data_IF_729711832869
#
_entry.id   IF_729711832869
#
_cell.length_a   1.000
_cell.length_b   1.000
_cell.length_c   1.000
_cell.angle_alpha   90.00
_cell.angle_beta   90.00
_cell.angle_gamma   90.00
#
_symmetry.space_group_name_H-M   'P 1'
#
loop_
_entity.id
_entity.type
_entity.pdbx_description
1 polymer ?
#
# COMPACT_ATOMS: atom_id res chain seq x y z
N UNK A 1 -12.11 -16.74 35.46
CA UNK A 1 -13.18 -15.81 35.09
C UNK A 1 -13.80 -14.92 33.98
N UNK A 2 -12.51 -14.12 33.49
CA UNK A 2 -13.28 -13.52 31.96
C UNK A 2 -13.86 -14.23 30.79
N UNK A 3 -12.97 -15.34 30.87
CA UNK A 3 -13.35 -15.93 29.65
C UNK A 3 -14.66 -16.78 29.99
N UNK A 4 -15.37 -17.20 31.18
CA UNK A 4 -16.74 -17.89 31.45
C UNK A 4 -17.82 -16.80 31.10
N UNK A 5 -17.50 -15.84 31.33
CA UNK A 5 -18.49 -14.74 31.24
C UNK A 5 -18.55 -14.71 29.30
N UNK A 6 -17.81 -14.39 28.97
CA UNK A 6 -17.04 -14.15 27.75
C UNK A 6 -18.03 -15.36 26.88
N UNK A 7 -17.61 -16.43 26.90
CA UNK A 7 -18.32 -17.82 26.34
C UNK A 7 -19.99 -17.49 26.69
N UNK A 8 -19.91 -17.24 27.81
CA UNK A 8 -21.56 -17.30 28.14
C UNK A 8 -22.70 -15.62 27.22
N UNK A 9 -21.53 -14.97 27.07
CA UNK A 9 -22.14 -13.58 26.79
C UNK A 9 -22.36 -13.96 24.70
N UNK A 10 -21.33 -15.01 24.44
CA UNK A 10 -20.89 -15.30 23.26
C UNK A 10 -22.31 -16.51 22.57
N UNK A 11 -22.26 -17.51 23.65
CA UNK A 11 -23.44 -18.08 23.11
C UNK A 11 -24.59 -17.27 22.98
N UNK A 12 -25.29 -16.56 24.02
CA UNK A 12 -26.85 -16.04 23.89
C UNK A 12 -26.63 -14.86 22.41
N UNK A 13 -25.80 -14.36 22.32
CA UNK A 13 -25.32 -13.06 21.44
C UNK A 13 -25.48 -14.31 20.05
N UNK A 14 -24.95 -15.16 20.02
CA UNK A 14 -24.75 -16.24 18.50
C UNK A 14 -26.63 -16.46 18.36
N UNK A 15 -26.82 -17.44 19.22
CA UNK A 15 -28.87 -17.20 19.48
C UNK A 15 -29.36 -16.05 18.76
N UNK A 16 -29.08 -15.12 19.22
CA UNK A 16 -30.02 -13.85 18.63
C UNK A 16 -29.31 -13.35 17.14
N UNK A 17 -28.10 -13.53 16.68
CA UNK A 17 -27.91 -13.38 15.85
C UNK A 17 -28.03 -14.35 14.61
N UNK A 18 -28.25 -15.70 14.89
CA UNK A 18 -28.61 -16.56 13.87
C UNK A 18 -30.52 -16.61 13.83
N UNK A 19 -30.93 -16.26 14.96
CA UNK A 19 -32.56 -15.64 14.80
C UNK A 19 -32.84 -14.55 13.57
N UNK A 20 -31.81 -13.25 13.83
CA UNK A 20 -31.79 -12.31 12.73
C UNK A 20 -31.58 -12.56 11.84
N UNK A 21 -30.43 -13.42 11.17
CA UNK A 21 -30.36 -14.38 10.00
C UNK A 21 -31.60 -14.64 9.15
N UNK A 22 -31.91 -15.67 9.84
CA UNK A 22 -33.46 -16.34 9.50
C UNK A 22 -34.15 -15.45 9.19
N UNK A 23 -34.84 -14.22 10.28
CA UNK A 23 -35.81 -12.99 10.04
C UNK A 23 -35.16 -12.18 8.80
N UNK A 24 -34.42 -12.12 8.54
CA UNK A 24 -33.67 -11.04 7.47
C UNK A 24 -33.41 -11.41 5.99
N UNK A 25 -33.33 -13.08 5.81
CA UNK A 25 -33.02 -13.40 4.56
C UNK A 25 -33.66 -15.01 4.53
N UNK A 26 -33.99 -15.34 5.43
CA UNK A 26 -34.94 -16.57 5.60
C UNK A 26 -34.07 -17.84 5.63
N UNK A 27 -34.03 -18.89 5.60
CA UNK A 27 -32.99 -20.38 5.57
C UNK A 27 -32.13 -20.30 4.51
N UNK A 28 -32.14 -19.64 3.28
CA UNK A 28 -31.02 -19.08 2.22
C UNK A 28 -30.10 -18.31 3.10
N UNK A 29 -30.34 -17.53 3.61
CA UNK A 29 -28.90 -16.31 4.55
C UNK A 29 -28.37 -17.28 5.39
N UNK A 30 -29.06 -17.64 6.06
CA UNK A 30 -29.30 -19.18 7.50
C UNK A 30 -27.94 -19.96 6.92
N UNK A 31 -28.35 -20.82 5.92
CA UNK A 31 -27.81 -21.71 5.38
C UNK A 31 -26.44 -21.42 4.67
N UNK A 32 -26.52 -19.71 3.75
CA UNK A 32 -25.22 -19.06 3.39
C UNK A 32 -23.90 -18.82 4.18
N UNK A 33 -24.16 -18.40 5.60
CA UNK A 33 -23.66 -18.05 7.01
C UNK A 33 -23.23 -19.40 7.58
N UNK A 34 -23.85 -20.47 7.52
CA UNK A 34 -23.09 -21.67 8.08
C UNK A 34 -22.26 -22.79 6.96
N UNK A 35 -23.01 -22.23 6.13
CA UNK A 35 -22.43 -23.95 4.70
C UNK A 35 -21.48 -22.86 4.18
N UNK A 36 -21.24 -21.81 4.10
CA UNK A 36 -20.38 -20.77 3.43
C UNK A 36 -19.16 -20.01 4.07
N UNK A 37 -19.81 -19.23 4.91
CA UNK A 37 -18.59 -18.12 5.89
C UNK A 37 -18.08 -19.16 7.04
N UNK A 38 -19.10 -19.48 7.46
CA UNK A 38 -18.14 -20.55 8.78
C UNK A 38 -17.15 -21.54 8.44
N UNK A 39 -17.29 -22.06 7.30
CA UNK A 39 -15.61 -22.70 6.61
C UNK A 39 -14.81 -21.76 6.36
N UNK A 40 -15.38 -20.22 4.88
CA UNK A 40 -13.98 -19.67 4.95
C UNK A 40 -13.21 -18.99 6.30
N UNK A 41 -13.98 -18.72 7.20
CA UNK A 41 -13.23 -18.40 8.69
C UNK A 41 -12.42 -19.66 8.87
N UNK A 42 -12.80 -20.36 8.94
CA UNK A 42 -12.00 -21.73 9.14
C UNK A 42 -10.40 -21.96 8.04
N UNK A 43 -10.98 -21.84 6.89
CA UNK A 43 -9.56 -21.88 5.97
C UNK A 43 -8.95 -20.53 6.17
N UNK A 44 -9.33 -19.13 6.57
CA UNK A 44 -8.41 -18.15 6.30
C UNK A 44 -7.57 -18.26 8.13
N UNK A 45 -8.09 -18.71 9.03
CA UNK A 45 -7.50 -18.92 10.15
C UNK A 45 -6.59 -19.86 10.50
N UNK A 46 -6.88 -20.80 9.70
CA UNK A 46 -5.94 -21.98 9.13
C UNK A 46 -4.36 -21.33 8.40
N UNK A 47 -5.16 -20.69 7.39
CA UNK A 47 -3.73 -20.00 6.64
C UNK A 47 -3.17 -18.90 7.86
N UNK A 48 -3.91 -17.97 8.00
CA UNK A 48 -2.98 -17.03 8.89
C UNK A 48 -2.37 -17.96 9.83
N UNK A 49 -2.24 -19.17 10.47
CA UNK A 49 -1.23 -20.01 11.24
C UNK A 49 -0.08 -20.54 10.71
N UNK A 50 -0.42 -20.95 9.10
CA UNK A 50 0.23 -21.44 8.09
C UNK A 50 1.56 -19.72 7.90
N UNK A 51 0.80 -19.27 7.98
CA UNK A 51 1.78 -17.82 7.42
C UNK A 51 2.19 -17.71 6.28
N UNK A 52 2.64 -16.78 5.63
CA UNK A 52 3.34 -16.93 4.01
C UNK A 52 5.27 -16.84 3.97
N UNK A 53 5.62 -17.80 3.96
CA UNK A 53 7.15 -18.11 4.08
C UNK A 53 7.85 -17.06 2.95
N UNK A 54 8.33 -16.13 3.68
CA UNK A 54 9.75 -15.26 2.81
C UNK A 54 10.85 -15.57 2.82
N UNK A 55 11.84 -15.56 1.66
CA UNK A 55 12.98 -15.74 1.97
C UNK A 55 13.51 -14.41 2.49
N UNK A 56 13.74 -14.06 3.85
CA UNK A 56 14.19 -12.80 4.28
C UNK A 56 15.41 -12.53 4.02
N UNK A 57 16.25 -13.31 3.73
CA UNK A 57 17.83 -13.01 2.98
C UNK A 57 17.73 -12.54 1.58
N UNK A 58 16.71 -12.80 0.70
CA UNK A 58 16.79 -12.23 -0.85
C UNK A 58 16.23 -11.21 -0.52
N UNK A 59 15.02 -11.17 0.43
CA UNK A 59 14.42 -10.00 0.42
C UNK A 59 15.20 -8.64 0.99
N UNK A 60 16.24 -8.99 1.99
CA UNK A 60 16.93 -8.42 2.58
C UNK A 60 18.15 -7.83 1.68
N UNK A 61 18.20 -8.34 0.90
CA UNK A 61 19.48 -8.24 -0.26
C UNK A 61 18.83 -7.51 -1.43
N UNK A 62 17.44 -8.04 -1.72
CA UNK A 62 16.47 -6.68 -2.64
C UNK A 62 16.00 -5.30 -2.09
N UNK A 63 15.99 -5.40 -0.60
CA UNK A 63 15.80 -3.83 -0.23
C UNK A 63 17.30 -3.10 -0.25
N UNK A 64 18.68 -3.30 0.35
CA UNK A 64 19.23 -3.13 -0.31
C UNK A 64 20.00 -2.69 -1.62
N UNK A 65 19.59 -3.64 -2.42
CA UNK A 65 20.04 -3.17 -3.49
C UNK A 65 18.70 -2.21 -4.67
N UNK A 66 17.77 -2.17 -4.10
CA UNK A 66 17.02 -0.49 -4.09
C UNK A 66 17.10 0.16 -3.78
N UNK A 67 17.65 0.63 -2.37
CA UNK A 67 17.84 1.67 -1.89
C UNK A 67 19.20 2.30 -2.17
N UNK A 68 19.69 1.20 -2.99
CA UNK A 68 21.12 2.03 -3.78
C UNK A 68 20.70 2.59 -4.84
N UNK A 69 20.03 2.00 -5.80
CA UNK A 69 19.40 1.95 -7.11
C UNK A 69 18.86 3.46 -6.98
N UNK A 70 18.20 3.69 -5.60
CA UNK A 70 17.39 5.05 -5.13
C UNK A 70 18.11 6.06 -5.32
N UNK A 71 19.34 5.35 -4.25
CA UNK A 71 20.05 6.80 -4.01
C UNK A 71 21.39 7.03 -5.51
N UNK A 72 21.52 6.36 -6.11
CA UNK A 72 22.08 6.47 -7.79
C UNK A 72 21.20 7.42 -8.37
N UNK A 73 19.65 7.26 -8.35
CA UNK A 73 18.69 7.78 -9.13
C UNK A 73 18.59 9.64 -8.91
N UNK A 74 18.75 9.46 -7.04
CA UNK A 74 19.18 10.67 -6.67
C UNK A 74 19.90 11.23 -6.98
N UNK A 75 21.23 10.85 -6.99
CA UNK A 75 22.55 11.60 -7.85
C UNK A 75 22.49 11.70 -9.04
N UNK A 76 21.83 10.98 -10.20
CA UNK A 76 21.48 11.35 -11.37
C UNK A 76 20.69 12.52 -11.42
N UNK A 77 19.66 12.84 -10.96
CA UNK A 77 18.97 13.78 -10.64
C UNK A 77 18.93 14.57 -10.29
N UNK A 78 19.94 14.82 -9.21
CA UNK A 78 20.97 16.60 -8.40
C UNK A 78 21.91 16.69 -9.85
N UNK A 79 22.26 16.05 -10.61
CA UNK A 79 23.34 16.36 -11.61
C UNK A 79 22.53 17.39 -13.00
N UNK A 80 21.28 16.50 -13.23
CA UNK A 80 20.02 17.10 -14.27
C UNK A 80 19.55 18.42 -13.32
N UNK A 81 19.42 18.60 -12.18
CA UNK A 81 18.89 19.56 -11.54
C UNK A 81 19.71 20.51 -11.15
N UNK A 82 20.87 20.77 -11.65
CA UNK A 82 22.34 21.80 -11.43
C UNK A 82 22.96 21.67 -10.15
N UNK A 83 23.34 20.70 -9.65
CA UNK A 83 23.68 19.99 -8.84
C UNK A 83 23.14 20.12 -7.21
N UNK A 84 21.97 20.53 -7.03
CA UNK A 84 20.64 20.93 -6.48
C UNK A 84 19.85 19.76 -6.21
N UNK A 85 19.89 19.08 -4.70
CA UNK A 85 18.98 18.17 -4.26
C UNK A 85 17.48 18.38 -4.96
N UNK A 86 16.64 17.27 -4.99
CA UNK A 86 15.40 17.66 -5.42
C UNK A 86 15.01 16.79 -4.46
N UNK A 87 14.04 17.12 -3.92
CA UNK A 87 12.85 16.66 -3.41
C UNK A 87 11.78 15.70 -3.85
N UNK A 88 11.95 14.49 -4.24
CA UNK A 88 11.43 13.51 -4.91
C UNK A 88 9.90 13.72 -4.08
N UNK A 89 9.24 13.74 -3.13
CA UNK A 89 8.56 13.64 -2.38
C UNK A 89 7.52 15.10 -2.52
N UNK A 90 7.97 16.16 -2.47
CA UNK A 90 7.45 17.51 -2.67
C UNK A 90 6.79 17.33 -4.03
N UNK A 91 5.34 17.54 -4.61
CA UNK A 91 5.17 18.09 -6.21
C UNK A 91 5.45 19.65 -5.94
N UNK A 92 5.81 20.35 -5.26
CA UNK A 92 5.96 21.30 -5.81
C UNK A 92 7.25 21.56 -6.05
N UNK A 93 8.37 21.05 -4.85
CA UNK A 93 9.55 21.05 -5.32
C UNK A 93 10.18 20.72 -6.94
N UNK A 94 9.42 19.41 -7.34
CA UNK A 94 9.26 18.85 -8.69
C UNK A 94 9.01 19.65 -9.79
N UNK A 95 7.97 20.16 -9.46
CA UNK A 95 7.52 20.73 -10.77
C UNK A 95 8.14 22.38 -10.57
N UNK A 96 8.84 22.81 -9.70
CA UNK A 96 9.85 23.97 -10.02
C UNK A 96 10.69 23.34 -10.78
N UNK A 97 11.66 22.06 -10.35
CA UNK A 97 12.93 21.35 -11.15
C UNK A 97 12.18 21.62 -12.92
N UNK A 98 11.39 21.38 -12.83
CA UNK A 98 10.46 20.81 -14.43
C UNK A 98 10.29 21.69 -14.79
N UNK A 99 10.60 23.38 -14.13
CA UNK A 99 10.01 24.47 -14.74
C UNK A 99 7.87 24.62 -15.33
N UNK A 100 7.63 23.37 -14.43
CA UNK A 100 5.98 23.18 -14.53
C UNK A 100 5.26 24.27 -14.32
N UNK A 101 5.66 25.04 -13.10
CA UNK A 101 4.83 26.70 -12.53
C UNK A 101 5.19 27.33 -13.58
N UNK A 102 3.32 26.92 -13.88
CA UNK A 102 3.17 28.63 -14.51
C UNK A 102 3.54 30.14 -14.10
N UNK A 103 4.31 30.71 -14.78
CA UNK A 103 4.35 32.11 -14.71
C UNK A 103 2.70 32.80 -15.05
N UNK A 104 2.29 33.17 -14.13
CA UNK A 104 1.08 34.03 -14.65
C UNK A 104 -0.26 33.83 -13.56
N UNK A 105 -1.23 34.85 -13.37
CA UNK A 105 -2.08 34.61 -12.36
C UNK A 105 -3.38 33.66 -13.33
N UNK A 106 -3.27 32.44 -12.31
CA UNK A 106 -4.57 31.47 -13.07
C UNK A 106 -3.81 30.05 -12.38
N UNK A 107 -4.48 29.81 -10.89
CA UNK A 107 -3.70 28.95 -10.25
C UNK A 107 -4.52 27.45 -11.07
N UNK A 108 -3.89 27.22 -12.12
CA UNK A 108 -3.78 25.78 -12.35
C UNK A 108 -3.33 24.71 -11.60
N UNK A 109 -3.80 24.20 -10.76
CA UNK A 109 -2.76 23.07 -9.30
C UNK A 109 -2.12 22.14 -10.00
N UNK A 110 -0.78 22.48 -9.73
CA UNK A 110 0.66 21.52 -10.22
C UNK A 110 0.40 20.25 -10.01
N UNK A 111 0.01 19.28 -11.23
CA UNK A 111 0.25 17.99 -10.98
C UNK A 111 1.52 17.63 -11.85
N UNK A 112 1.65 16.70 -10.65
CA UNK A 112 2.99 15.74 -10.96
C UNK A 112 2.80 14.29 -10.91
N UNK A 113 1.48 13.95 -11.39
CA UNK A 113 1.47 12.75 -11.29
C UNK A 113 2.00 11.98 -12.52
N UNK A 114 1.97 10.16 -12.21
CA UNK A 114 2.91 9.99 -13.21
C UNK A 114 2.28 9.87 -15.00
N UNK A 115 1.62 10.26 -14.96
CA UNK A 115 0.93 10.54 -16.60
C UNK A 115 1.06 12.08 -17.15
N UNK A 116 1.49 13.03 -16.12
CA UNK A 116 1.99 14.33 -16.38
C UNK A 116 3.55 14.25 -16.95
N UNK A 117 4.20 13.51 -16.16
CA UNK A 117 5.53 13.47 -15.95
C UNK A 117 6.04 12.59 -17.05
N UNK A 118 5.41 11.47 -17.33
CA UNK A 118 5.56 10.85 -18.97
C UNK A 118 5.45 11.77 -20.11
N UNK A 119 4.85 12.52 -19.76
CA UNK A 119 4.55 13.39 -20.90
C UNK A 119 5.26 14.71 -21.37
N UNK A 120 6.17 15.01 -20.43
CA UNK A 120 7.35 16.02 -20.98
C UNK A 120 8.19 15.58 -21.33
N UNK A 121 8.64 13.70 -21.76
CA UNK A 121 10.12 13.31 -22.38
C UNK A 121 11.15 13.51 -21.71
N UNK A 122 11.05 14.37 -20.25
CA UNK A 122 12.49 14.39 -20.03
C UNK A 122 13.20 13.72 -19.16
N UNK A 123 14.63 13.74 -19.45
CA UNK A 123 15.15 12.84 -18.52
C UNK A 123 14.92 12.72 -17.08
N UNK A 124 14.79 14.39 -16.35
CA UNK A 124 14.59 14.45 -14.63
C UNK A 124 13.25 14.05 -14.93
N UNK A 125 12.58 13.81 -15.23
CA UNK A 125 10.81 13.62 -15.02
C UNK A 125 11.23 12.06 -14.77
N UNK A 126 11.60 11.70 -15.70
CA UNK A 126 11.86 9.89 -15.64
C UNK A 126 12.63 9.24 -14.54
N UNK A 127 13.96 10.18 -14.35
CA UNK A 127 14.47 9.97 -13.04
C UNK A 127 13.26 10.41 -11.56
N UNK A 128 12.32 11.08 -11.74
CA UNK A 128 11.54 11.25 -10.36
C UNK A 128 10.33 10.40 -10.74
N UNK A 129 9.95 9.62 -11.46
CA UNK A 129 9.11 8.54 -11.73
C UNK A 129 10.15 7.39 -11.28
N UNK A 130 10.97 7.00 -11.79
CA UNK A 130 11.72 5.83 -10.65
C UNK A 130 12.07 6.16 -9.51
N UNK A 131 12.46 6.87 -9.16
CA UNK A 131 12.78 7.35 -7.81
C UNK A 131 11.29 7.02 -6.81
N UNK A 132 10.12 7.71 -7.22
CA UNK A 132 8.84 7.28 -6.89
C UNK A 132 7.99 5.96 -6.64
N UNK A 133 8.58 5.15 -7.71
CA UNK A 133 7.89 3.86 -7.68
C UNK A 133 8.83 3.14 -6.97
N UNK A 134 10.26 3.09 -6.88
CA UNK A 134 11.17 2.86 -5.86
C UNK A 134 10.27 2.63 -4.36
N UNK A 135 10.31 4.18 -3.92
CA UNK A 135 10.40 4.32 -2.83
C UNK A 135 8.81 3.96 -2.33
N UNK A 136 7.72 4.26 -3.37
CA UNK A 136 6.29 3.78 -2.74
C UNK A 136 6.54 2.09 -2.70
N UNK A 137 7.09 1.24 -3.77
CA UNK A 137 7.36 -0.52 -3.73
C UNK A 137 8.24 -0.73 -2.45
N UNK A 138 9.11 0.11 -1.98
CA UNK A 138 9.93 0.05 -0.98
C UNK A 138 9.45 -0.15 1.10
N UNK A 139 8.87 0.81 0.66
CA UNK A 139 7.82 1.13 1.78
C UNK A 139 6.34 0.78 2.25
N UNK A 140 5.77 0.17 0.96
CA UNK A 140 4.19 -0.25 1.07
C UNK A 140 4.43 -2.02 1.01
N UNK A 141 5.35 -2.41 0.30
CA UNK A 141 5.19 -3.41 0.01
C UNK A 141 6.28 -4.40 0.36
N UNK A 142 7.49 -4.10 0.03
CA UNK A 142 8.63 -4.85 0.40
C UNK A 142 9.52 -4.51 1.89
N UNK A 143 9.04 -3.85 2.62
CA UNK A 143 9.18 -3.41 4.11
C UNK A 143 8.58 -4.55 4.68
N UNK A 144 7.21 -4.20 4.73
CA UNK A 144 6.24 -4.41 5.74
C UNK A 144 6.79 -6.27 5.38
N UNK A 145 6.76 -6.89 4.47
CA UNK A 145 7.33 -8.32 4.55
C UNK A 145 8.02 -8.37 4.73
N UNK A 146 9.36 -8.02 4.93
CA UNK A 146 10.53 -8.16 5.75
C UNK A 146 10.40 -7.71 7.55
N UNK A 147 9.48 -7.46 7.55
CA UNK A 147 9.60 -6.94 9.30
C UNK A 147 8.08 -7.92 9.91
N UNK A 148 7.48 -8.20 9.01
CA UNK A 148 6.39 -9.71 9.58
C UNK A 148 7.39 -10.80 9.71
#
# INVERSE_FOLDING_TARGET
MICAVECLLVDHLMDAVLGRLAASGGETLLTCFVSREMPVQLALARSEVDGFPADRQQLGALIARLKSSRDRIAEEARKLNGNRRLDFSSARAVANALRLAAAGDGRKRIRTTRQVLERLESPLAALVIAHRKIESNLSRTIEPLYRA
#
